data_IF_879155533807
#
_entry.id   IF_879155533807
#
_cell.length_a   1.000
_cell.length_b   1.000
_cell.length_c   1.000
_cell.angle_alpha   90.00
_cell.angle_beta   90.00
_cell.angle_gamma   90.00
#
_symmetry.space_group_name_H-M   'P 1'
#
loop_
_entity.id
_entity.type
_entity.pdbx_description
1 polymer ?
#
# COMPACT_ATOMS: atom_id res chain seq x y z
N UNK A 1 12.58 -3.97 4.27
CA UNK A 1 11.34 -3.49 5.46
C UNK A 1 12.26 -2.76 6.60
N UNK A 2 13.17 -3.04 7.48
CA UNK A 2 13.68 -2.00 8.42
C UNK A 2 14.64 -1.18 7.80
N UNK A 3 15.41 -1.19 6.60
CA UNK A 3 16.02 0.38 6.15
C UNK A 3 14.89 1.16 6.05
N UNK A 4 13.55 1.07 5.39
CA UNK A 4 12.54 2.00 5.54
C UNK A 4 11.96 2.27 6.48
N UNK A 5 11.56 1.44 7.61
CA UNK A 5 11.31 2.20 8.55
C UNK A 5 11.90 2.78 9.77
N UNK A 6 13.66 2.43 9.86
CA UNK A 6 14.59 3.29 10.71
C UNK A 6 14.65 4.24 9.66
N UNK A 7 14.93 4.94 8.28
CA UNK A 7 14.87 5.40 7.59
C UNK A 7 13.57 6.64 7.62
N UNK A 8 12.21 6.22 8.08
CA UNK A 8 11.52 6.83 7.95
C UNK A 8 11.24 7.57 9.61
N UNK A 9 11.48 7.17 10.52
CA UNK A 9 11.74 7.01 11.93
C UNK A 9 12.83 8.41 12.12
N UNK A 10 13.92 8.59 11.34
CA UNK A 10 14.68 9.26 11.46
C UNK A 10 14.36 10.76 11.03
N UNK A 11 13.48 11.12 9.86
CA UNK A 11 12.99 11.89 9.26
C UNK A 11 11.97 12.10 9.68
N UNK A 12 11.09 11.56 10.76
CA UNK A 12 10.15 11.80 11.67
C UNK A 12 10.48 12.50 12.53
N UNK A 13 11.84 12.47 13.46
CA UNK A 13 12.41 12.59 14.39
C UNK A 13 13.03 13.90 14.10
N UNK A 14 13.87 14.25 12.61
CA UNK A 14 14.17 15.51 12.35
C UNK A 14 13.10 16.66 12.16
N UNK A 15 12.06 15.99 11.51
CA UNK A 15 10.59 16.42 11.40
C UNK A 15 10.19 17.41 12.84
N UNK A 16 10.15 16.47 13.76
CA UNK A 16 9.66 16.63 15.04
C UNK A 16 10.51 17.60 15.79
N UNK A 17 12.17 17.22 15.97
CA UNK A 17 12.68 17.95 16.60
C UNK A 17 13.68 18.84 16.28
N UNK A 18 13.66 19.05 14.85
CA UNK A 18 14.75 19.98 14.29
C UNK A 18 13.98 21.08 13.99
N UNK A 19 12.50 20.58 13.23
CA UNK A 19 11.96 21.55 12.91
C UNK A 19 10.43 22.05 13.35
N UNK A 20 10.32 21.19 14.96
CA UNK A 20 9.32 21.68 15.37
C UNK A 20 7.72 21.54 15.23
N UNK A 21 7.58 20.44 14.40
CA UNK A 21 6.49 20.05 13.88
C UNK A 21 5.41 19.40 14.59
N UNK A 22 4.19 19.24 14.76
CA UNK A 22 3.64 18.38 15.65
C UNK A 22 2.83 17.30 14.69
N UNK A 23 3.11 16.10 14.43
CA UNK A 23 3.75 15.12 13.70
C UNK A 23 2.41 14.18 14.32
N UNK A 24 1.22 13.71 13.17
CA UNK A 24 0.27 12.46 13.45
C UNK A 24 0.56 11.68 12.20
N UNK A 25 1.46 10.46 12.93
CA UNK A 25 1.89 9.11 12.08
C UNK A 25 1.25 8.50 12.21
N UNK A 26 0.34 7.85 10.67
CA UNK A 26 -0.51 6.62 10.70
C UNK A 26 0.45 5.37 9.75
N UNK A 27 0.39 4.65 10.19
CA UNK A 27 0.80 3.31 9.96
C UNK A 27 -0.15 2.26 9.33
N UNK A 28 -0.29 2.11 8.36
CA UNK A 28 -1.07 0.83 7.78
C UNK A 28 -0.80 -0.67 7.59
N UNK A 29 -1.62 -1.63 8.39
CA UNK A 29 -1.27 -3.24 9.24
C UNK A 29 -2.19 -3.68 7.89
N UNK A 30 -1.39 -4.80 6.88
CA UNK A 30 -2.34 -5.11 5.78
C UNK A 30 -2.32 -6.53 6.59
N UNK A 31 -3.42 -6.76 7.61
CA UNK A 31 -4.05 -8.33 8.29
C UNK A 31 -5.08 -8.92 7.71
N UNK A 32 -5.14 -8.79 6.12
CA UNK A 32 -5.84 -9.73 5.11
C UNK A 32 -5.27 -9.46 3.96
N UNK A 33 -4.36 -10.77 3.66
CA UNK A 33 -3.38 -11.34 2.52
C UNK A 33 -4.09 -12.49 2.05
N UNK A 34 -3.48 -12.66 0.58
CA UNK A 34 -3.54 -14.22 0.35
C UNK A 34 -2.48 -15.09 1.28
N UNK A 35 -1.30 -14.24 1.48
CA UNK A 35 -0.51 -15.41 2.23
C UNK A 35 -0.45 -15.29 3.49
N UNK A 36 -1.46 -14.95 4.34
CA UNK A 36 -1.69 -15.16 5.66
C UNK A 36 -3.02 -15.83 5.60
N UNK A 37 -4.16 -16.06 4.85
CA UNK A 37 -4.68 -16.96 4.11
C UNK A 37 -4.53 -17.81 4.24
N UNK A 38 -3.60 -18.01 3.23
CA UNK A 38 -3.00 -19.44 2.72
C UNK A 38 -2.34 -20.38 4.15
N UNK A 39 -1.24 -19.45 4.62
CA UNK A 39 -1.26 -19.58 6.12
C UNK A 39 -1.73 -20.59 7.05
N UNK A 40 -3.15 -19.20 7.48
CA UNK A 40 -4.03 -19.77 8.42
C UNK A 40 -4.66 -21.24 7.72
N UNK A 41 -4.97 -21.72 6.56
CA UNK A 41 -5.35 -23.18 6.24
C UNK A 41 -4.13 -23.72 6.40
N UNK A 42 -3.04 -23.61 5.66
CA UNK A 42 -2.00 -24.71 6.78
C UNK A 42 -1.41 -24.91 7.89
N UNK A 43 -1.58 -23.73 8.79
CA UNK A 43 -1.68 -24.07 10.17
C UNK A 43 -2.86 -24.59 10.96
N UNK A 44 -4.09 -24.15 10.31
CA UNK A 44 -5.25 -24.74 10.89
C UNK A 44 -5.48 -24.16 12.13
N UNK A 45 -4.78 -22.50 11.72
CA UNK A 45 -4.97 -20.97 12.88
C UNK A 45 -6.22 -19.98 12.08
N UNK A 46 -6.82 -19.21 12.96
CA UNK A 46 -7.32 -18.18 12.51
C UNK A 46 -6.86 -16.78 11.86
N UNK A 47 -6.72 -16.19 11.10
CA UNK A 47 -6.07 -15.58 10.14
C UNK A 47 -5.99 -14.24 11.05
N UNK A 48 -6.47 -13.93 11.42
CA UNK A 48 -6.08 -12.59 12.48
C UNK A 48 -5.54 -12.98 14.05
N UNK A 49 -5.31 -14.49 14.28
CA UNK A 49 -4.43 -14.89 14.98
C UNK A 49 -2.97 -14.76 14.42
N UNK A 50 -2.96 -15.18 13.27
CA UNK A 50 -1.51 -15.16 12.67
C UNK A 50 -1.13 -13.74 12.64
N UNK A 51 -1.71 -13.18 11.72
CA UNK A 51 -1.66 -11.42 11.35
C UNK A 51 -1.48 -10.77 13.19
N UNK A 52 -1.95 -10.66 14.08
CA UNK A 52 -1.98 -10.04 15.74
C UNK A 52 -0.18 -10.92 15.66
N UNK A 53 0.08 -11.71 16.24
CA UNK A 53 1.30 -12.58 16.08
C UNK A 53 2.34 -11.70 15.42
N UNK A 54 2.22 -11.94 13.96
CA UNK A 54 3.33 -11.42 13.37
C UNK A 54 3.14 -9.80 13.42
N UNK A 55 2.21 -9.23 13.77
CA UNK A 55 2.33 -7.57 14.17
C UNK A 55 2.86 -7.13 15.44
N UNK A 56 2.53 -7.76 16.42
CA UNK A 56 3.74 -8.10 17.77
C UNK A 56 4.80 -7.89 17.49
N UNK A 57 5.41 -9.37 16.46
CA UNK A 57 6.77 -9.58 16.55
C UNK A 57 7.53 -8.22 15.66
N UNK A 58 6.57 -7.59 14.82
CA UNK A 58 7.14 -6.47 13.92
C UNK A 58 7.62 -5.72 14.97
N UNK A 59 6.59 -5.09 15.79
CA UNK A 59 6.26 -3.61 16.64
C UNK A 59 7.51 -3.45 17.55
N UNK A 60 7.67 -5.13 18.24
CA UNK A 60 8.81 -5.37 19.10
C UNK A 60 10.09 -5.11 18.37
N UNK A 61 10.16 -5.73 17.16
CA UNK A 61 11.38 -5.61 16.34
C UNK A 61 11.69 -4.38 15.85
N UNK A 62 10.60 -3.32 16.19
CA UNK A 62 10.74 -1.80 15.86
C UNK A 62 10.90 -1.51 17.21
N UNK A 63 10.29 -1.71 18.13
CA UNK A 63 10.94 -0.93 19.33
C UNK A 63 12.78 -1.36 19.97
N UNK A 64 12.86 -2.35 19.38
CA UNK A 64 14.51 -2.55 19.62
C UNK A 64 15.29 -2.23 18.94
N UNK A 65 14.90 -1.83 17.74
CA UNK A 65 15.97 -0.79 16.78
C UNK A 65 15.57 0.66 16.96
N UNK A 66 14.63 0.72 18.06
CA UNK A 66 14.89 2.41 18.50
C UNK A 66 13.48 3.34 17.40
N UNK A 67 12.90 2.53 16.63
CA UNK A 67 11.92 3.08 15.94
C UNK A 67 10.63 3.53 17.21
N UNK A 68 10.11 4.83 16.87
CA UNK A 68 9.34 5.42 17.69
C UNK A 68 7.59 4.99 17.03
N UNK A 69 7.07 4.01 17.74
CA UNK A 69 5.56 3.97 17.30
C UNK A 69 4.73 4.94 17.13
N UNK A 70 4.22 4.57 15.92
CA UNK A 70 3.02 5.96 14.97
C UNK A 70 2.36 6.42 16.01
N UNK A 71 1.48 7.43 15.51
CA UNK A 71 0.17 8.04 16.48
C UNK A 71 -0.85 7.01 16.62
N UNK A 72 -0.82 6.35 15.05
CA UNK A 72 -1.82 5.54 14.84
C UNK A 72 -1.61 4.12 14.13
N UNK A 73 -2.23 3.08 14.36
CA UNK A 73 -2.27 1.52 13.59
C UNK A 73 -3.38 2.05 12.66
N UNK A 74 -3.12 1.69 11.71
CA UNK A 74 -4.95 1.27 11.41
C UNK A 74 -4.73 -0.25 10.75
N UNK A 75 -5.88 -0.73 10.91
CA UNK A 75 -5.64 -2.14 10.42
C UNK A 75 -6.54 -2.72 9.73
N UNK A 76 -6.66 -3.43 8.41
CA UNK A 76 -7.70 -3.55 7.06
C UNK A 76 -8.75 -4.32 7.91
N UNK A 77 -8.64 -5.49 8.33
CA UNK A 77 -9.66 -6.08 8.84
C UNK A 77 -10.81 -4.96 9.89
N UNK A 78 -10.12 -4.34 10.08
CA UNK A 78 -10.97 -3.23 11.41
C UNK A 78 -12.09 -2.02 10.26
N UNK A 79 -11.61 -2.33 8.85
CA UNK A 79 -11.98 -1.18 7.84
C UNK A 79 -12.53 -1.76 6.64
N UNK A 80 -13.28 -2.75 7.08
CA UNK A 80 -14.28 -3.72 5.60
C UNK A 80 -15.09 -2.50 5.46
N UNK A 81 -15.73 -1.83 6.14
CA UNK A 81 -17.15 -0.87 5.93
C UNK A 81 -16.47 0.05 5.37
N UNK A 82 -15.54 0.64 6.04
CA UNK A 82 -15.18 2.05 5.17
C UNK A 82 -14.54 1.60 3.39
N UNK A 83 -14.05 0.78 3.22
CA UNK A 83 -13.13 0.39 1.87
C UNK A 83 -14.45 0.29 1.10
N UNK A 84 -15.75 -0.37 1.45
CA UNK A 84 -16.61 -0.91 1.24
C UNK A 84 -17.53 0.50 0.22
N UNK A 85 -17.07 1.31 1.43
CA UNK A 85 -17.90 2.80 0.91
C UNK A 85 -17.29 3.62 0.60
N UNK A 86 -16.08 3.89 0.47
CA UNK A 86 -14.87 4.92 -0.38
C UNK A 86 -14.91 4.07 -2.26
N UNK A 87 -15.02 2.56 -2.01
CA UNK A 87 -15.39 1.96 -3.41
C UNK A 87 -16.68 2.23 -4.41
N UNK A 88 -17.85 2.37 -3.44
CA UNK A 88 -18.90 2.48 -3.74
C UNK A 88 -19.14 4.19 -4.22
N UNK A 89 -18.32 5.12 -3.40
CA UNK A 89 -18.31 6.49 -3.82
C UNK A 89 -17.52 6.53 -5.19
N UNK A 90 -16.49 5.66 -5.62
CA UNK A 90 -15.56 5.54 -6.97
C UNK A 90 -17.20 5.76 -7.69
N UNK A 91 -17.83 4.25 -7.88
CA UNK A 91 -18.61 4.08 -8.51
C UNK A 91 -19.79 4.93 -9.08
N UNK A 92 -20.26 5.90 -7.91
CA UNK A 92 -20.91 7.20 -8.05
C UNK A 92 -20.23 8.03 -8.53
N UNK A 93 -18.87 8.24 -8.69
CA UNK A 93 -18.18 9.41 -8.99
C UNK A 93 -17.86 8.80 -10.69
N UNK A 94 -18.51 7.63 -11.03
CA UNK A 94 -18.01 7.00 -12.50
C UNK A 94 -16.56 6.72 -12.69
N UNK A 95 -15.38 6.80 -11.87
CA UNK A 95 -14.05 6.31 -11.91
C UNK A 95 -13.83 5.08 -11.63
N UNK A 96 -15.40 3.94 -11.38
CA UNK A 96 -15.58 2.58 -10.47
C UNK A 96 -16.24 2.02 -11.75
N UNK A 97 -16.48 0.79 -11.57
CA UNK A 97 -17.81 -0.68 -12.17
C UNK A 97 -17.45 -1.65 -11.78
N UNK A 98 -18.93 -2.20 -11.14
CA UNK A 98 -19.41 -3.48 -10.98
C UNK A 98 -19.11 -4.23 -12.03
N UNK A 99 -18.71 -5.68 -11.99
CA UNK A 99 -19.37 -6.74 -12.69
C UNK A 99 -19.68 -7.90 -12.18
N UNK A 100 -20.58 -8.84 -13.36
CA UNK A 100 -21.09 -9.61 -12.72
C UNK A 100 -20.35 -11.07 -11.66
N UNK A 101 -19.60 -11.27 -11.76
CA UNK A 101 -18.83 -11.75 -10.79
C UNK A 101 -18.60 -11.10 -9.43
N UNK A 102 -19.40 -9.93 -9.29
CA UNK A 102 -19.20 -9.42 -8.02
C UNK A 102 -17.58 -8.61 -7.94
N UNK A 103 -16.87 -8.30 -8.45
CA UNK A 103 -15.36 -8.05 -8.34
C UNK A 103 -15.76 -6.68 -8.80
N UNK A 104 -14.94 -5.35 -8.63
CA UNK A 104 -15.18 -4.20 -8.80
C UNK A 104 -14.05 -3.31 -9.65
N UNK A 105 -13.63 -3.13 -10.76
CA UNK A 105 -12.72 -2.30 -11.47
C UNK A 105 -12.45 -0.63 -11.57
N UNK A 106 -11.17 -0.43 -10.98
CA UNK A 106 -10.98 1.19 -11.45
C UNK A 106 -11.07 1.12 -13.01
N UNK A 107 -11.68 2.28 -13.33
CA UNK A 107 -12.04 2.92 -15.14
C UNK A 107 -10.60 3.89 -15.68
N UNK A 108 -9.55 2.84 -15.83
CA UNK A 108 -8.31 3.63 -16.15
C UNK A 108 -8.48 4.77 -17.62
N UNK A 109 -9.35 4.20 -18.15
CA UNK A 109 -9.95 5.04 -19.61
C UNK A 109 -10.99 6.11 -19.68
N UNK A 110 -12.02 5.94 -18.36
CA UNK A 110 -13.28 6.83 -18.03
C UNK A 110 -11.90 8.13 -17.00
N UNK A 111 -10.92 8.08 -16.09
CA UNK A 111 -10.32 8.99 -15.68
C UNK A 111 -9.23 9.63 -16.17
N UNK A 112 -8.73 9.10 -17.75
CA UNK A 112 -7.82 8.99 -18.51
C UNK A 112 -8.87 10.38 -19.09
N UNK A 113 -9.80 10.49 -19.49
CA UNK A 113 -10.64 11.43 -20.58
C UNK A 113 -10.93 12.41 -19.07
N UNK A 114 -11.51 12.29 -18.18
CA UNK A 114 -11.68 13.59 -17.15
C UNK A 114 -10.81 14.15 -16.68
N UNK A 115 -9.13 13.79 -16.58
CA UNK A 115 -8.66 14.59 -15.84
C UNK A 115 -7.21 14.86 -16.87
N UNK A 116 -7.62 14.58 -17.75
CA UNK A 116 -6.20 14.69 -18.80
C UNK A 116 -4.88 14.20 -18.54
N UNK A 117 -5.19 12.92 -18.60
CA UNK A 117 -4.52 11.98 -18.10
C UNK A 117 -3.36 11.17 -19.15
N UNK A 118 -2.73 12.33 -19.57
CA UNK A 118 -1.92 11.78 -20.61
C UNK A 118 -1.05 10.42 -20.40
N UNK A 119 -1.33 9.39 -19.73
CA UNK A 119 -0.34 8.35 -19.81
C UNK A 119 1.14 8.58 -19.32
N UNK A 120 1.47 8.55 -18.44
CA UNK A 120 2.65 7.92 -18.02
C UNK A 120 3.50 6.66 -18.69
N UNK A 121 4.27 6.86 -19.88
CA UNK A 121 5.10 4.82 -20.05
C UNK A 121 5.19 4.44 -18.86
N UNK A 122 4.29 3.84 -18.11
CA UNK A 122 4.81 2.88 -17.30
C UNK A 122 4.96 1.74 -18.10
N UNK A 123 5.57 0.64 -18.03
CA UNK A 123 6.39 -0.08 -18.93
C UNK A 123 5.12 -1.12 -19.04
N UNK A 124 4.86 -1.88 -19.83
CA UNK A 124 3.77 -2.93 -20.07
C UNK A 124 4.26 -3.41 -19.17
N UNK A 125 5.73 -4.10 -18.72
CA UNK A 125 5.93 -5.35 -17.86
C UNK A 125 5.21 -5.16 -16.12
N UNK A 126 4.27 -4.54 -16.27
CA UNK A 126 3.53 -4.01 -14.52
C UNK A 126 2.53 -4.94 -14.90
N UNK A 127 1.93 -5.71 -15.70
CA UNK A 127 0.69 -6.82 -15.44
C UNK A 127 1.49 -7.98 -14.34
N UNK A 128 1.16 -7.85 -12.88
CA UNK A 128 1.95 -8.94 -11.97
C UNK A 128 1.32 -10.32 -12.12
N UNK A 129 2.03 -11.11 -12.57
CA UNK A 129 1.48 -12.11 -12.86
C UNK A 129 0.92 -13.38 -11.48
N UNK A 130 0.47 -12.80 -10.75
CA UNK A 130 -0.68 -12.86 -9.52
C UNK A 130 -1.71 -12.89 -10.00
N UNK A 131 -2.45 -11.36 -10.53
CA UNK A 131 -3.67 -11.33 -10.72
C UNK A 131 -4.57 -12.32 -11.77
N UNK A 132 -5.06 -13.61 -10.87
CA UNK A 132 -5.64 -14.71 -11.86
C UNK A 132 -7.21 -13.85 -11.53
N UNK A 133 -7.56 -12.48 -12.01
CA UNK A 133 -8.63 -11.59 -12.33
C UNK A 133 -9.08 -12.57 -13.74
N UNK A 134 -10.39 -12.92 -13.51
CA UNK A 134 -11.28 -13.59 -14.70
C UNK A 134 -10.92 -12.03 -15.70
N UNK A 135 -10.03 -12.55 -16.60
CA UNK A 135 -9.15 -11.57 -17.68
C UNK A 135 -10.55 -11.15 -18.38
N UNK A 136 -11.46 -11.46 -18.62
CA UNK A 136 -12.21 -11.12 -19.34
C UNK A 136 -13.44 -10.56 -19.07
N UNK A 137 -13.42 -9.59 -17.76
CA UNK A 137 -14.37 -8.55 -17.42
C UNK A 137 -14.00 -7.47 -16.98
N UNK A 138 -12.56 -7.28 -17.58
CA UNK A 138 -11.67 -5.88 -17.25
C UNK A 138 -12.49 -5.05 -18.67
N UNK A 139 -12.68 -3.63 -18.72
CA UNK A 139 -13.42 -3.22 -19.64
C UNK A 139 -11.72 -2.76 -20.40
N UNK A 140 -10.89 -2.57 -19.96
CA UNK A 140 -9.68 -1.82 -20.23
C UNK A 140 -8.38 -3.04 -19.37
N UNK A 141 -7.22 -3.42 -20.04
CA UNK A 141 -6.17 -4.30 -19.59
C UNK A 141 -5.14 -3.46 -18.48
N UNK A 142 -5.38 -2.16 -18.92
CA UNK A 142 -5.11 -1.29 -17.43
C UNK A 142 -5.76 -1.05 -16.17
N UNK A 143 -6.78 -1.67 -16.01
CA UNK A 143 -8.22 -1.55 -15.30
C UNK A 143 -7.71 -2.68 -13.97
N UNK A 144 -7.47 -1.83 -12.94
CA UNK A 144 -6.88 -2.31 -11.15
C UNK A 144 -8.00 -2.84 -10.53
N UNK A 145 -8.19 -3.91 -9.86
CA UNK A 145 -9.09 -4.47 -8.61
C UNK A 145 -9.45 -3.78 -7.78
N UNK A 146 -10.13 -2.95 -7.28
CA UNK A 146 -10.78 -2.06 -6.07
C UNK A 146 -11.29 -3.87 -5.52
N UNK A 147 -12.46 -4.08 -5.87
CA UNK A 147 -12.75 -5.12 -4.88
C UNK A 147 -12.77 -6.54 -5.71
N UNK A 148 -12.06 -7.86 -5.12
CA UNK A 148 -12.37 -9.34 -5.73
C UNK A 148 -13.26 -9.47 -5.59
N UNK A 149 -14.07 -9.59 -6.33
CA UNK A 149 -15.48 -11.09 -6.20
C UNK A 149 -14.80 -12.60 -5.44
N UNK A 150 -15.56 -13.10 -4.90
CA UNK A 150 -15.60 -14.41 -4.60
C UNK A 150 -16.85 -15.16 -4.58
N UNK A 151 -17.20 -16.46 -4.45
CA UNK A 151 -18.25 -17.18 -4.70
C UNK A 151 -18.54 -17.74 -3.38
N UNK A 152 -19.81 -17.67 -3.07
CA UNK A 152 -20.45 -17.71 -2.10
C UNK A 152 -20.23 -18.56 -1.36
N UNK A 153 -20.23 -19.98 -1.82
CA UNK A 153 -19.91 -21.69 -1.54
C UNK A 153 -18.30 -21.73 -0.81
N UNK A 154 -17.40 -20.37 -1.55
CA UNK A 154 -15.98 -20.73 -1.61
C UNK A 154 -15.58 -20.88 -0.53
N UNK A 155 -14.62 -21.48 0.59
CA UNK A 155 -14.28 -21.57 1.69
C UNK A 155 -13.12 -20.40 1.93
N UNK A 156 -12.49 -19.34 0.56
CA UNK A 156 -12.17 -18.53 1.00
C UNK A 156 -12.43 -17.31 2.13
N UNK A 157 -11.57 -16.78 3.07
CA UNK A 157 -12.13 -15.50 3.24
C UNK A 157 -12.39 -14.95 2.50
N UNK A 158 -14.09 -13.98 2.93
CA UNK A 158 -14.41 -13.14 2.02
C UNK A 158 -15.34 -12.21 2.93
N UNK A 159 -16.00 -10.89 2.69
CA UNK A 159 -17.23 -9.78 3.39
C UNK A 159 -17.87 -9.89 2.45
N UNK A 160 -19.05 -9.74 3.01
CA UNK A 160 -20.28 -9.08 1.94
C UNK A 160 -20.03 -7.84 1.73
N UNK A 161 -20.43 -7.45 0.36
CA UNK A 161 -20.97 -6.24 0.25
C UNK A 161 -21.91 -6.02 -0.81
N UNK A 162 -22.56 -4.61 -1.40
CA UNK A 162 -23.29 -4.44 -2.66
C UNK A 162 -23.38 -5.08 -3.74
N UNK A 163 -21.69 -5.70 -4.16
CA UNK A 163 -21.64 -6.50 -5.66
C UNK A 163 -21.40 -7.81 -5.42
N UNK A 164 -21.95 -8.47 -3.80
CA UNK A 164 -21.60 -9.74 -3.38
C UNK A 164 -20.69 -9.98 -2.17
N UNK A 165 -19.69 -11.36 -2.24
CA UNK A 165 -18.68 -11.68 -1.47
C UNK A 165 -17.67 -11.05 -1.90
N UNK A 166 -16.61 -10.90 -1.50
CA UNK A 166 -15.39 -10.52 -1.89
C UNK A 166 -14.15 -10.37 -1.42
N UNK A 167 -13.25 -9.39 -1.41
CA UNK A 167 -12.27 -8.98 -0.49
C UNK A 167 -11.46 -7.36 -1.14
N UNK A 168 -11.26 -6.83 -0.71
CA UNK A 168 -10.59 -5.47 -0.79
C UNK A 168 -8.99 -5.97 -1.89
N UNK A 169 -8.70 -4.83 -3.10
CA UNK A 169 -7.93 -4.91 -3.10
C UNK A 169 -6.82 -4.46 -2.64
N UNK A 170 -5.12 -4.64 -3.21
CA UNK A 170 -4.30 -4.05 -2.24
C UNK A 170 -3.97 -2.61 -1.93
N UNK A 171 -4.33 -2.11 -3.20
CA UNK A 171 -4.09 -0.47 -3.28
C UNK A 171 -5.42 0.07 -2.90
N UNK A 172 -6.49 -0.09 -2.16
CA UNK A 172 -7.89 0.52 -2.15
C UNK A 172 -7.74 0.99 -0.58
N UNK A 173 -7.24 -0.71 0.38
CA UNK A 173 -6.62 -0.12 1.55
C UNK A 173 -6.25 0.76 1.94
N UNK A 174 -5.08 1.58 1.62
CA UNK A 174 -4.16 2.68 1.58
C UNK A 174 -4.72 3.68 2.21
N UNK A 175 -5.73 3.79 0.54
CA UNK A 175 -6.58 4.94 -0.02
C UNK A 175 -7.59 5.13 0.92
N UNK A 176 -8.56 4.43 1.47
CA UNK A 176 -9.72 4.52 2.43
C UNK A 176 -9.00 4.74 4.08
N UNK A 177 -8.22 4.26 4.29
CA UNK A 177 -7.65 4.19 5.45
C UNK A 177 -7.44 5.41 5.84
N UNK A 178 -6.26 5.63 4.74
CA UNK A 178 -5.66 7.31 5.23
C UNK A 178 -6.78 8.64 4.97
N UNK A 179 -7.61 8.12 3.36
CA UNK A 179 -8.18 9.22 3.30
C UNK A 179 -9.44 9.57 4.56
N UNK A 180 -10.04 8.37 5.56
CA UNK A 180 -10.30 8.52 5.89
C UNK A 180 -10.19 9.13 7.73
N UNK A 181 -8.69 9.45 7.80
CA UNK A 181 -7.75 9.71 9.34
C UNK A 181 -7.32 11.04 8.74
N UNK A 182 -6.74 11.92 7.36
CA UNK A 182 -6.24 12.67 6.90
C UNK A 182 -7.32 13.87 5.97
N UNK A 183 -8.18 13.33 5.49
CA UNK A 183 -8.80 13.60 4.35
C UNK A 183 -8.90 13.95 2.96
N UNK A 184 -8.90 15.14 2.50
CA UNK A 184 -8.45 15.04 0.90
C UNK A 184 -7.13 15.82 1.12
N UNK A 185 -6.35 15.74 1.96
CA UNK A 185 -5.66 16.75 1.75
C UNK A 185 -3.96 15.89 2.42
N UNK A 186 -2.75 15.13 2.36
CA UNK A 186 -2.70 14.56 3.17
C UNK A 186 -0.95 14.78 2.56
N UNK A 187 0.21 15.74 3.57
CA UNK A 187 1.23 16.06 3.66
C UNK A 187 2.32 14.99 3.18
N UNK A 188 2.48 14.24 3.59
CA UNK A 188 3.58 13.08 3.62
C UNK A 188 2.94 12.10 3.20
N UNK A 189 2.83 11.11 2.32
CA UNK A 189 2.95 9.70 2.14
C UNK A 189 4.56 9.51 1.65
N UNK A 190 4.37 8.05 2.59
CA UNK A 190 5.73 6.90 2.23
C UNK A 190 5.89 5.64 2.43
N UNK A 191 7.13 5.32 1.44
CA UNK A 191 6.87 3.73 1.28
C UNK A 191 8.12 3.07 0.77
N UNK A 192 8.63 2.22 0.72
CA UNK A 192 9.30 1.33 -0.07
C UNK A 192 9.32 1.85 -1.72
N UNK A 193 10.29 2.30 -2.60
CA UNK A 193 10.72 2.42 -3.44
C UNK A 193 9.93 1.63 -4.61
N UNK A 194 9.75 -0.02 -4.16
CA UNK A 194 9.11 -1.29 -4.74
C UNK A 194 7.64 -0.55 -5.10
N UNK A 195 7.08 0.22 -4.19
CA UNK A 195 5.73 0.72 -4.19
C UNK A 195 5.05 1.90 -4.79
N UNK A 196 6.73 2.53 -5.35
CA UNK A 196 6.21 3.46 -6.09
C UNK A 196 4.88 2.96 -7.21
N UNK A 197 5.17 1.93 -8.09
CA UNK A 197 4.19 1.49 -8.95
C UNK A 197 4.11 -0.07 -8.56
N UNK A 198 2.94 -0.64 -8.78
CA UNK A 198 1.75 -0.14 -9.07
C UNK A 198 1.23 0.90 -7.68
N UNK A 199 2.28 0.53 -6.40
CA UNK A 199 0.99 0.24 -5.48
C UNK A 199 0.67 2.07 -5.13
N UNK A 200 1.20 3.26 -4.30
CA UNK A 200 1.01 4.45 -4.51
C UNK A 200 0.69 5.22 -6.13
N UNK A 201 1.23 4.87 -7.30
CA UNK A 201 0.25 4.78 -8.49
C UNK A 201 -1.23 4.75 -8.40
N UNK A 202 -1.26 3.90 -8.06
CA UNK A 202 -3.06 3.58 -7.59
C UNK A 202 -3.54 4.00 -6.86
N UNK A 203 -3.06 4.18 -5.68
CA UNK A 203 -3.61 5.18 -4.40
C UNK A 203 -3.53 6.57 -4.90
N UNK A 204 -2.82 6.95 -5.43
CA UNK A 204 -3.07 8.36 -6.35
C UNK A 204 -4.29 8.77 -6.98
N UNK A 205 -4.78 7.93 -8.19
CA UNK A 205 -5.86 7.78 -9.10
C UNK A 205 -6.95 7.22 -8.04
N UNK A 206 -7.09 6.65 -7.26
CA UNK A 206 -8.16 6.06 -6.37
C UNK A 206 -8.23 7.43 -5.59
N UNK A 207 -7.51 7.95 -4.29
CA UNK A 207 -8.01 9.00 -3.53
C UNK A 207 -8.39 10.48 -4.30
N UNK A 208 -7.69 10.62 -5.44
CA UNK A 208 -8.11 11.72 -6.53
C UNK A 208 -9.28 12.02 -6.74
N UNK A 209 -9.51 10.51 -7.67
CA UNK A 209 -11.22 10.11 -7.85
C UNK A 209 -12.29 10.42 -7.05
N UNK A 210 -11.61 9.86 -6.00
CA UNK A 210 -12.45 9.92 -4.49
C UNK A 210 -13.17 11.22 -4.17
N UNK A 211 -12.11 11.97 -3.95
CA UNK A 211 -11.90 13.84 -3.45
C UNK A 211 -12.61 14.44 -4.67
N UNK A 212 -12.30 14.30 -5.33
CA UNK A 212 -12.33 15.37 -6.66
C UNK A 212 -11.74 16.13 -6.53
N UNK A 213 -10.11 16.05 -5.81
CA UNK A 213 -9.30 17.24 -6.32
C UNK A 213 -8.01 16.39 -7.23
N UNK A 214 -7.17 17.34 -7.79
CA UNK A 214 -6.09 16.97 -8.55
C UNK A 214 -4.55 16.61 -7.91
N UNK A 215 -4.17 16.95 -6.88
CA UNK A 215 -3.58 16.36 -5.46
C UNK A 215 -3.90 15.98 -4.26
N UNK A 216 -4.06 14.40 -3.71
CA UNK A 216 -4.40 14.14 -2.79
C UNK A 216 -2.89 14.46 -1.80
N UNK A 217 -2.06 14.01 -2.03
CA UNK A 217 -0.53 13.85 -1.15
C UNK A 217 0.66 15.29 -1.81
N UNK A 218 0.66 15.89 -1.26
CA UNK A 218 1.88 17.05 -1.04
C UNK A 218 3.22 16.23 -1.56
N UNK A 219 3.64 15.81 -0.63
CA UNK A 219 5.08 14.76 -0.64
C UNK A 219 5.12 13.69 -0.78
N UNK A 220 5.70 12.79 -1.52
CA UNK A 220 6.26 11.47 -1.29
C UNK A 220 7.15 11.06 -1.14
N UNK A 221 7.44 9.95 0.15
CA UNK A 221 9.05 9.64 0.47
C UNK A 221 9.23 8.53 0.31
N UNK A 222 10.56 7.72 -0.88
CA UNK A 222 10.02 6.59 -0.89
C UNK A 222 12.06 6.27 -0.65
N UNK A 223 11.91 5.17 0.02
CA UNK A 223 13.13 4.85 0.70
C UNK A 223 13.68 3.67 -0.45
N UNK A 224 15.30 4.12 -0.57
CA UNK A 224 15.94 2.79 -1.81
C UNK A 224 15.99 1.64 -0.89
N UNK A 225 16.26 0.63 -1.90
CA UNK A 225 16.61 -0.80 -1.61
C UNK A 225 17.70 -0.96 -0.74
N UNK A 226 17.96 -1.74 0.26
CA UNK A 226 19.17 -1.48 0.99
C UNK A 226 20.03 -0.34 1.73
N UNK A 227 19.61 1.09 1.44
CA UNK A 227 20.47 2.35 1.58
C UNK A 227 19.34 3.01 2.03
N UNK A 228 20.29 4.01 3.01
CA UNK A 228 19.78 5.32 3.39
C UNK A 228 19.36 6.21 2.45
N UNK A 229 18.45 6.10 1.19
CA UNK A 229 18.68 7.04 0.28
C UNK A 229 17.07 6.88 -0.13
N UNK A 230 16.61 8.56 -0.24
CA UNK A 230 15.31 8.66 -0.09
C UNK A 230 14.79 10.11 -1.26
N UNK A 231 14.01 9.96 -1.75
CA UNK A 231 13.15 10.09 -2.78
C UNK A 231 12.23 11.07 -2.46
N UNK A 232 12.54 12.29 -2.57
CA UNK A 232 11.41 13.40 -2.26
C UNK A 232 10.33 13.62 -3.78
N UNK A 233 9.24 13.28 -4.21
CA UNK A 233 8.27 14.16 -5.04
C UNK A 233 7.34 14.30 -4.97
N UNK A 234 7.73 16.26 -5.03
CA UNK A 234 6.64 17.19 -4.89
C UNK A 234 5.51 16.83 -6.24
N UNK A 235 4.14 16.67 -5.79
CA UNK A 235 3.27 16.37 -6.60
C UNK A 235 2.94 17.01 -7.90
N UNK A 236 3.13 18.11 -7.87
CA UNK A 236 3.16 19.09 -9.07
C UNK A 236 4.44 19.18 -10.06
N UNK A 237 5.38 18.54 -9.51
CA UNK A 237 6.35 19.33 -10.06
C UNK A 237 7.41 18.22 -11.10
N UNK A 238 6.85 16.76 -10.84
CA UNK A 238 7.15 15.61 -11.48
C UNK A 238 8.72 15.52 -11.27
N UNK A 239 9.53 16.24 -10.37
CA UNK A 239 10.71 16.74 -10.26
C UNK A 239 11.16 15.65 -8.75
N UNK A 240 11.97 14.99 -9.07
CA UNK A 240 12.55 13.71 -7.93
C UNK A 240 13.92 14.83 -7.56
N UNK A 241 13.37 15.25 -6.19
CA UNK A 241 14.66 15.37 -5.10
C UNK A 241 15.87 14.51 -4.71
N UNK A 242 16.41 13.69 -5.24
CA UNK A 242 17.70 12.97 -4.83
C UNK A 242 18.39 13.53 -3.27
N UNK A 243 18.17 13.09 -2.22
CA UNK A 243 18.82 13.15 -1.10
C UNK A 243 19.77 12.12 -0.47
N UNK A 244 20.72 11.67 -1.12
CA UNK A 244 21.47 10.30 -0.57
C UNK A 244 22.63 10.94 0.24
N UNK A 245 21.92 9.82 1.05
CA UNK A 245 23.55 9.39 1.65
C UNK A 245 23.98 7.96 1.67
N UNK A 246 25.40 7.92 1.24
CA UNK A 246 26.35 6.97 0.58
C UNK A 246 26.23 6.88 -0.82
N UNK A 247 27.46 6.30 -1.37
CA UNK A 247 28.04 6.67 -2.23
C UNK A 247 27.82 5.25 -3.21
N UNK A 248 26.92 5.60 -5.07
CA UNK A 248 26.82 5.03 -5.45
C UNK A 248 27.52 3.93 -6.48
N UNK A 249 27.96 2.29 -5.88
CA UNK A 249 28.26 1.76 -7.14
C UNK A 249 27.88 0.19 -7.14
N UNK A 250 26.86 -0.54 -6.28
CA UNK A 250 25.97 -1.60 -6.23
C UNK A 250 25.03 -1.64 -6.14
N UNK A 251 24.03 -1.91 -7.31
CA UNK A 251 22.53 -1.29 -7.23
C UNK A 251 21.70 -2.75 -8.19
N UNK A 252 21.95 -3.65 -8.07
CA UNK A 252 21.40 -4.92 -8.55
C UNK A 252 20.77 -5.70 -8.21
N UNK A 253 21.23 -6.41 -6.76
CA UNK A 253 20.56 -7.44 -5.94
C UNK A 253 19.44 -7.47 -5.23
N UNK A 254 17.94 -7.52 -5.68
CA UNK A 254 16.98 -8.56 -5.12
C UNK A 254 16.82 -9.00 -4.06
N UNK A 255 16.77 -8.47 -2.71
CA UNK A 255 16.88 -9.78 -1.89
C UNK A 255 15.24 -10.11 -1.77
N UNK A 256 14.70 -11.23 -0.90
CA UNK A 256 13.39 -12.35 -1.39
C UNK A 256 13.87 -13.52 -0.84
N UNK A 257 12.94 -13.76 0.08
CA UNK A 257 13.06 -15.45 0.36
C UNK A 257 13.01 -16.54 -0.05
N UNK A 258 12.65 -16.07 -1.56
CA UNK A 258 13.00 -17.23 -2.82
C UNK A 258 14.38 -17.09 -3.19
N UNK A 259 14.94 -16.37 -2.66
CA UNK A 259 16.11 -15.92 -2.66
C UNK A 259 16.91 -16.41 -2.29
N UNK A 260 16.89 -16.86 -0.97
CA UNK A 260 16.93 -17.39 0.16
C UNK A 260 18.51 -16.19 1.36
N UNK A 261 18.26 -14.93 0.07
CA UNK A 261 19.45 -13.94 0.80
C UNK A 261 18.43 -12.98 1.58
N UNK A 262 17.52 -13.23 2.69
CA UNK A 262 17.08 -12.60 3.52
C UNK A 262 17.50 -13.06 4.95
N UNK A 263 17.61 -12.16 5.94
CA UNK A 263 18.30 -11.92 7.28
C UNK A 263 16.90 -11.53 8.06
N UNK A 264 16.75 -12.35 9.18
CA UNK A 264 15.37 -11.86 10.19
C UNK A 264 16.26 -10.49 10.88
N UNK A 265 15.52 -9.71 11.91
CA UNK A 265 15.72 -8.67 12.18
C UNK A 265 16.56 -9.28 13.46
N UNK A 266 16.06 -10.54 14.45
CA UNK A 266 16.36 -11.18 15.57
C UNK A 266 18.25 -11.47 15.15
N UNK A 267 18.50 -12.78 14.29
CA UNK A 267 19.61 -13.19 13.96
C UNK A 267 20.43 -11.96 13.81
N UNK A 268 20.37 -10.49 12.74
CA UNK A 268 20.72 -9.89 13.29
C UNK A 268 21.23 -9.33 13.98
N UNK A 269 20.51 -8.84 15.16
CA UNK A 269 20.29 -8.33 16.47
C UNK A 269 21.46 -9.15 17.35
N UNK A 270 21.63 -10.63 17.11
CA UNK A 270 21.88 -11.36 18.02
C UNK A 270 23.54 -11.41 17.77
N UNK A 271 24.19 -11.04 16.51
CA UNK A 271 25.38 -10.19 16.10
C UNK A 271 26.12 -9.49 16.83
N UNK A 272 25.18 -8.87 17.23
CA UNK A 272 25.97 -7.53 18.01
C UNK A 272 25.67 -7.13 19.28
N UNK A 273 24.77 -8.02 20.41
CA UNK A 273 24.68 -8.55 21.25
C UNK A 273 25.42 -9.19 21.79
#
# INVERSE_FOLDING_TARGET
HVSTYVTLDIIHRILKHVFNYNIVLMMGITDIDDKIIHRSQKENVHYLEISKKYEQEFIDDMLKLNVQSPTLYARVSNHIPLIINFIQKLIDNGFAYACPSGSVYFDMNYYGEKNEYKHHRMNEQGLSSLETDILNEKRNNRDFALWKGRDKSSNELKFQSPWGYGRPGWHIECSAMASRTFGSHLDIHSGGLDLVFPHHANEILQSTAYHGNKTWVKYWLHTGRNYFIFFIMRSQEKKFLNIGLLNTKTMDEKMSKSLNNTMIIRDMLRTYT
#
